data_IF_683180136242
#
_entry.id   IF_683180136242
#
_cell.length_a   1.000
_cell.length_b   1.000
_cell.length_c   1.000
_cell.angle_alpha   90.00
_cell.angle_beta   90.00
_cell.angle_gamma   90.00
#
_symmetry.space_group_name_H-M   'P 1'
#
loop_
_entity.id
_entity.type
_entity.pdbx_description
1 polymer ?
#
# COMPACT_ATOMS: atom_id res chain seq x y z
N UNK A 1 -3.95 49.50 -4.33
CA UNK A 1 -4.59 48.12 -4.42
C UNK A 1 -3.30 47.62 -4.48
N UNK A 2 -3.65 46.62 -3.02
CA UNK A 2 -2.16 45.58 -2.40
C UNK A 2 -2.98 43.95 -3.04
N UNK A 3 -2.20 44.21 -4.49
CA UNK A 3 -3.21 42.47 -4.38
C UNK A 3 -2.65 41.33 -3.31
N UNK A 4 -3.50 41.19 -2.50
CA UNK A 4 -3.65 39.64 -1.58
C UNK A 4 -3.09 38.72 -2.63
N UNK A 5 -1.89 38.22 -2.11
CA UNK A 5 -1.25 36.99 -2.61
C UNK A 5 -1.93 35.40 -2.46
N UNK A 6 -2.87 35.13 -2.57
CA UNK A 6 -3.36 33.90 -2.30
C UNK A 6 -2.76 32.96 -2.11
N UNK A 7 -2.33 32.70 -0.53
CA UNK A 7 -1.64 31.71 -0.30
C UNK A 7 -1.82 30.50 -0.68
N UNK A 8 -1.18 29.58 -1.43
CA UNK A 8 -1.20 28.63 -1.57
C UNK A 8 -2.49 27.43 -1.26
N UNK A 9 -2.89 26.74 -1.05
CA UNK A 9 -3.85 25.40 -0.39
C UNK A 9 -2.59 24.48 0.06
N UNK A 10 -3.05 23.47 1.04
CA UNK A 10 -2.07 21.99 0.92
C UNK A 10 -2.22 21.48 -0.37
N UNK A 11 -3.62 21.22 -0.92
CA UNK A 11 -3.85 20.75 -1.91
C UNK A 11 -3.39 21.38 -3.59
N UNK A 12 -2.61 22.79 -3.72
CA UNK A 12 -2.63 23.32 -4.44
C UNK A 12 -0.94 22.89 -4.46
N UNK A 13 -0.07 22.64 -3.42
CA UNK A 13 1.23 22.23 -3.22
C UNK A 13 1.27 21.39 -3.43
N UNK A 14 0.48 19.92 -3.47
CA UNK A 14 0.68 18.66 -3.43
C UNK A 14 0.45 18.09 -5.07
N UNK A 15 -0.52 19.23 -5.15
CA UNK A 15 -0.47 18.82 -7.10
C UNK A 15 0.18 19.53 -7.84
N UNK A 16 0.97 20.76 -7.09
CA UNK A 16 2.51 21.56 -7.70
C UNK A 16 3.52 19.88 -7.55
N UNK A 17 3.59 19.27 -6.63
CA UNK A 17 4.59 18.63 -6.47
C UNK A 17 4.64 17.54 -7.62
N UNK A 18 3.21 16.78 -7.35
CA UNK A 18 2.96 16.10 -8.45
C UNK A 18 3.26 16.25 -9.85
N UNK A 19 3.30 17.39 -10.14
CA UNK A 19 3.19 17.94 -11.75
C UNK A 19 4.79 18.68 -11.82
N UNK A 20 5.57 18.73 -10.90
CA UNK A 20 7.22 18.64 -10.96
C UNK A 20 7.84 17.72 -10.92
N UNK A 21 7.18 16.83 -10.53
CA UNK A 21 7.85 14.95 -10.53
C UNK A 21 7.08 14.24 -11.77
N UNK A 22 6.38 15.15 -13.02
CA UNK A 22 6.26 14.29 -14.01
C UNK A 22 5.46 13.50 -13.74
N UNK A 23 4.25 13.16 -12.81
CA UNK A 23 3.47 11.83 -12.50
C UNK A 23 2.17 12.79 -12.22
N UNK A 24 1.05 12.07 -12.33
CA UNK A 24 -0.44 12.10 -12.14
C UNK A 24 -0.49 11.43 -10.80
N UNK A 25 -0.84 12.33 -9.69
CA UNK A 25 -1.04 11.84 -8.98
C UNK A 25 -2.56 11.68 -7.90
N UNK A 26 -2.84 10.93 -6.98
CA UNK A 26 -3.90 10.81 -6.49
C UNK A 26 -3.48 10.75 -4.96
N UNK A 27 -4.03 11.38 -3.79
CA UNK A 27 -3.75 11.26 -2.26
C UNK A 27 -5.10 11.35 -1.50
N UNK A 28 -5.08 11.03 -0.55
CA UNK A 28 -6.15 10.82 0.50
C UNK A 28 -5.22 10.48 1.97
N UNK A 29 -5.68 11.62 3.05
CA UNK A 29 -5.47 11.71 4.05
C UNK A 29 -6.28 11.63 5.55
N UNK A 30 -6.32 11.06 6.49
CA UNK A 30 -7.02 11.32 7.28
C UNK A 30 -6.53 11.26 8.73
N UNK A 31 -7.33 11.62 9.71
CA UNK A 31 -7.13 11.10 11.28
C UNK A 31 -7.56 10.35 11.63
N UNK A 32 -7.31 9.08 11.90
CA UNK A 32 -7.70 8.01 12.63
C UNK A 32 -8.39 8.08 13.83
N UNK A 33 -9.28 7.66 14.15
CA UNK A 33 -10.43 8.24 15.77
C UNK A 33 -10.49 9.49 15.75
N UNK A 34 -10.15 10.30 15.06
CA UNK A 34 -10.92 11.65 15.82
C UNK A 34 -12.26 11.78 15.89
N UNK A 35 -12.80 12.51 16.20
CA UNK A 35 -14.59 13.11 16.54
C UNK A 35 -14.67 14.04 15.62
N UNK A 36 -14.11 14.67 15.19
CA UNK A 36 -14.03 15.38 13.70
C UNK A 36 -13.99 15.20 12.26
N UNK A 37 -13.45 13.80 12.26
CA UNK A 37 -13.15 13.35 11.04
C UNK A 37 -12.64 14.41 9.97
N UNK A 38 -11.25 14.89 10.16
CA UNK A 38 -10.16 15.75 9.69
C UNK A 38 -9.93 14.57 8.41
N UNK A 39 -9.87 15.33 7.29
CA UNK A 39 -9.62 14.75 5.94
C UNK A 39 -8.55 15.78 4.90
N UNK A 40 -8.02 15.44 3.98
CA UNK A 40 -7.57 16.06 3.12
C UNK A 40 -7.77 15.18 1.87
N UNK A 41 -7.91 15.72 1.10
CA UNK A 41 -8.00 14.68 -0.47
C UNK A 41 -7.23 15.47 -1.65
N UNK A 42 -7.06 14.90 -2.75
CA UNK A 42 -6.55 15.56 -4.08
C UNK A 42 -7.03 13.91 -4.44
N UNK A 43 -8.06 14.11 -5.70
CA UNK A 43 -8.67 13.06 -6.20
C UNK A 43 -8.47 12.01 -5.68
N UNK A 44 -9.41 12.29 -4.69
CA UNK A 44 -9.25 10.83 -3.56
C UNK A 44 -10.25 9.64 -3.59
N UNK A 45 -11.38 9.97 -4.46
CA UNK A 45 -12.61 9.53 -4.75
C UNK A 45 -12.42 8.73 -6.46
N UNK A 46 -10.84 8.79 -6.87
CA UNK A 46 -10.94 8.42 -8.28
C UNK A 46 -10.43 6.74 -8.35
N UNK A 47 -10.99 6.13 -9.03
CA UNK A 47 -10.13 4.67 -9.36
C UNK A 47 -8.50 4.47 -9.74
N UNK A 48 -7.73 4.29 -8.70
CA UNK A 48 -6.33 4.15 -8.87
C UNK A 48 -6.36 2.11 -8.74
N UNK A 49 -5.16 2.10 -9.46
CA UNK A 49 -4.34 0.48 -9.52
C UNK A 49 -3.13 0.32 -8.42
N UNK A 50 -3.77 -0.59 -7.50
CA UNK A 50 -2.96 -0.54 -6.16
C UNK A 50 -1.51 -1.52 -6.17
N UNK A 51 -1.36 -2.11 -7.90
CA UNK A 51 0.08 -2.82 -7.60
C UNK A 51 0.17 -3.50 -5.94
N UNK A 52 1.49 -3.54 -5.77
CA UNK A 52 1.42 -4.41 -4.35
C UNK A 52 0.19 -4.18 -2.98
N UNK A 53 0.09 -2.58 -3.03
CA UNK A 53 -1.00 -2.65 -1.96
C UNK A 53 -1.91 -3.49 -1.71
N UNK A 54 -2.55 -4.14 -2.75
CA UNK A 54 -3.61 -5.17 -2.52
C UNK A 54 -3.04 -6.29 -1.65
N UNK A 55 -1.68 -6.03 -1.11
CA UNK A 55 -1.40 -7.31 -0.05
C UNK A 55 -1.85 -7.03 1.01
N UNK A 56 -2.15 -5.62 1.26
CA UNK A 56 -2.95 -5.31 2.72
C UNK A 56 -3.98 -5.72 3.40
N UNK A 57 -4.87 -5.24 1.79
CA UNK A 57 -6.28 -6.10 2.68
C UNK A 57 -6.33 -7.85 2.51
N UNK A 58 -5.55 -8.28 1.81
CA UNK A 58 -5.34 -9.79 2.01
C UNK A 58 -4.37 -9.95 3.49
N UNK A 59 -3.51 -9.53 3.66
CA UNK A 59 -2.53 -9.29 5.14
C UNK A 59 -4.20 -9.65 6.27
N UNK A 60 -4.72 -8.41 6.28
CA UNK A 60 -6.11 -8.31 7.18
C UNK A 60 -7.33 -9.29 7.24
N UNK A 61 -7.38 -10.07 5.80
CA UNK A 61 -7.95 -11.17 5.62
C UNK A 61 -7.57 -12.25 6.70
N UNK A 62 -6.48 -12.50 6.03
CA UNK A 62 -5.51 -13.48 6.74
C UNK A 62 -5.53 -13.29 8.55
N UNK A 63 -5.45 -12.32 9.20
CA UNK A 63 -5.47 -12.23 10.27
C UNK A 63 -7.23 -12.17 11.04
N UNK A 64 -8.05 -11.70 10.06
CA UNK A 64 -9.17 -11.97 10.38
C UNK A 64 -9.71 -13.83 10.39
N UNK A 65 -9.00 -14.21 9.43
CA UNK A 65 -9.33 -16.10 9.26
C UNK A 65 -8.69 -16.42 10.47
N UNK A 66 -7.28 -16.00 10.90
CA UNK A 66 -6.77 -16.86 12.22
C UNK A 66 -7.86 -16.24 13.13
N UNK A 67 -8.55 -15.27 13.20
CA UNK A 67 -9.13 -14.71 14.64
C UNK A 67 -10.38 -15.19 14.50
N UNK A 68 -11.16 -15.62 13.54
CA UNK A 68 -12.23 -16.58 13.09
C UNK A 68 -11.50 -18.18 13.74
N UNK A 69 -10.34 -18.42 14.06
CA UNK A 69 -9.92 -19.93 14.03
C UNK A 69 -10.05 -20.64 13.19
N UNK A 70 -10.06 -20.18 11.50
CA UNK A 70 -10.01 -20.78 10.62
C UNK A 70 -9.01 -20.79 9.59
N UNK A 71 -8.05 -20.38 10.13
CA UNK A 71 -6.95 -20.77 9.87
C UNK A 71 -6.01 -20.64 10.89
N UNK A 72 -4.68 -21.60 11.36
CA UNK A 72 -3.86 -21.47 12.56
C UNK A 72 -2.50 -20.96 11.76
N UNK A 73 -2.20 -19.29 12.48
CA UNK A 73 -1.16 -18.44 12.12
C UNK A 73 0.04 -19.68 12.27
N UNK A 74 0.64 -20.85 13.40
CA UNK A 74 1.95 -21.40 13.45
C UNK A 74 1.74 -22.67 12.70
N UNK A 75 0.48 -22.74 12.24
CA UNK A 75 0.50 -23.67 10.64
C UNK A 75 1.82 -23.81 9.83
N UNK A 76 2.46 -24.68 9.78
CA UNK A 76 3.49 -24.76 8.82
C UNK A 76 3.54 -25.10 7.49
N UNK A 77 3.84 -24.18 6.43
CA UNK A 77 3.61 -24.40 4.87
C UNK A 77 5.60 -24.44 4.19
N UNK A 78 5.25 -25.28 3.39
CA UNK A 78 6.32 -25.76 2.53
C UNK A 78 6.50 -25.15 1.26
N UNK A 79 7.31 -24.36 1.13
CA UNK A 79 7.14 -23.56 -0.38
C UNK A 79 8.66 -23.88 -1.18
N UNK A 80 7.96 -24.28 -1.92
CA UNK A 80 9.44 -24.08 -2.87
C UNK A 80 9.64 -22.87 -4.19
N UNK A 81 10.18 -22.23 -4.41
CA UNK A 81 10.52 -21.05 -4.66
C UNK A 81 10.87 -21.48 -6.06
N UNK A 82 10.90 -21.84 -6.90
CA UNK A 82 10.79 -22.41 -8.54
C UNK A 82 9.31 -22.20 -9.11
N UNK A 83 8.68 -22.71 -7.86
CA UNK A 83 6.76 -22.84 -8.48
C UNK A 83 6.02 -21.41 -7.93
N UNK A 84 6.88 -20.75 -7.52
CA UNK A 84 6.10 -19.41 -7.19
C UNK A 84 6.52 -18.39 -7.71
N UNK A 85 5.53 -17.32 -7.88
CA UNK A 85 5.77 -15.75 -8.69
C UNK A 85 7.20 -15.66 -8.48
N UNK A 86 8.00 -15.09 -9.45
CA UNK A 86 9.21 -14.40 -9.26
C UNK A 86 9.62 -13.29 -8.48
N UNK A 87 10.43 -12.70 -7.90
CA UNK A 87 10.37 -11.23 -7.20
C UNK A 87 11.94 -11.28 -6.57
N UNK A 88 12.11 -9.88 -6.81
CA UNK A 88 13.60 -9.65 -6.02
C UNK A 88 13.49 -9.78 -4.58
N UNK A 89 12.44 -9.94 -4.07
CA UNK A 89 12.65 -9.92 -2.11
C UNK A 89 12.00 -11.32 -2.03
N UNK A 90 12.18 -11.67 -0.35
CA UNK A 90 11.91 -12.81 0.45
C UNK A 90 11.84 -14.22 -0.45
N UNK A 91 11.06 -14.76 -0.15
CA UNK A 91 11.05 -16.08 -0.77
C UNK A 91 10.75 -16.13 -1.99
N UNK A 92 10.71 -15.99 -2.93
CA UNK A 92 10.79 -15.44 -4.42
C UNK A 92 12.24 -15.01 -4.70
N UNK A 93 12.94 -14.88 -3.99
CA UNK A 93 14.54 -14.73 -4.42
C UNK A 93 15.26 -15.66 -4.06
N UNK A 94 14.66 -17.14 -3.26
CA UNK A 94 15.09 -18.36 -2.62
C UNK A 94 15.47 -19.00 -3.48
N UNK A 95 16.76 -20.02 -3.48
CA UNK A 95 16.78 -20.81 -4.42
C UNK A 95 16.50 -21.94 -3.70
N UNK A 96 16.28 -22.40 -2.40
CA UNK A 96 15.88 -23.93 -1.89
C UNK A 96 14.72 -24.12 -1.77
N UNK A 97 13.88 -24.88 -1.60
CA UNK A 97 12.27 -24.99 -0.26
C UNK A 97 13.03 -24.63 0.75
N UNK A 98 11.61 -24.19 1.28
CA UNK A 98 12.05 -23.20 2.96
C UNK A 98 10.27 -23.69 3.57
N UNK A 99 10.17 -24.19 4.92
CA UNK A 99 9.76 -24.47 5.36
C UNK A 99 8.99 -23.19 6.69
N UNK A 100 8.04 -22.56 6.59
CA UNK A 100 7.93 -21.37 7.64
C UNK A 100 6.13 -21.17 7.88
N UNK A 101 5.87 -20.71 9.07
CA UNK A 101 4.70 -20.39 9.66
C UNK A 101 4.05 -19.07 8.90
N UNK A 102 2.67 -19.93 8.39
CA UNK A 102 1.76 -18.91 7.94
C UNK A 102 1.72 -17.33 8.07
N UNK A 103 2.35 -17.41 9.33
CA UNK A 103 2.05 -15.91 10.20
C UNK A 103 3.46 -15.15 9.38
N UNK A 104 4.44 -15.68 9.36
CA UNK A 104 5.82 -15.35 8.74
C UNK A 104 5.91 -15.13 7.49
N UNK A 105 5.08 -16.02 6.74
CA UNK A 105 4.57 -15.70 5.21
C UNK A 105 4.02 -14.67 5.20
N UNK A 106 3.10 -14.10 5.89
CA UNK A 106 2.11 -12.87 6.02
C UNK A 106 3.36 -11.68 6.22
N UNK A 107 3.81 -11.73 7.34
CA UNK A 107 4.97 -10.78 7.66
C UNK A 107 6.30 -10.81 6.45
N UNK A 108 6.54 -11.64 5.76
CA UNK A 108 7.37 -11.30 3.93
C UNK A 108 6.76 -10.57 3.15
N UNK A 109 5.65 -11.21 3.30
CA UNK A 109 4.20 -10.78 1.87
C UNK A 109 4.14 -8.71 2.35
N UNK A 110 4.74 -8.62 3.53
CA UNK A 110 3.75 -7.25 3.93
C UNK A 110 5.51 -6.39 4.33
N UNK A 111 6.39 -7.12 4.89
CA UNK A 111 7.72 -6.10 5.06
C UNK A 111 8.64 -5.74 3.71
N UNK A 112 8.80 -7.18 3.45
CA UNK A 112 9.68 -6.98 2.05
C UNK A 112 9.03 -7.00 0.56
N UNK A 113 7.97 -7.20 0.29
CA UNK A 113 6.45 -7.23 -0.31
C UNK A 113 6.53 -8.51 -1.36
N UNK A 114 7.31 -9.35 -0.17
CA UNK A 114 7.38 -10.86 -1.03
C UNK A 114 6.22 -11.33 -2.02
N UNK A 115 6.16 -11.95 -3.28
CA UNK A 115 5.29 -12.47 -4.29
C UNK A 115 5.09 -13.44 -4.25
N UNK A 116 6.16 -14.54 -3.91
CA UNK A 116 5.71 -15.97 -3.66
C UNK A 116 4.93 -15.98 -2.46
N UNK A 117 5.18 -15.58 -1.21
CA UNK A 117 4.73 -15.48 -0.01
C UNK A 117 2.77 -14.99 -0.25
N UNK A 118 2.79 -13.68 -1.11
CA UNK A 118 1.17 -12.68 -1.45
C UNK A 118 0.56 -14.44 -2.23
N UNK A 119 1.27 -14.75 -2.78
CA UNK A 119 0.21 -15.71 -3.92
C UNK A 119 0.00 -17.17 -3.46
N UNK A 120 0.80 -17.53 -2.58
CA UNK A 120 0.72 -18.14 -1.32
C UNK A 120 -0.59 -18.42 -0.89
N UNK A 121 -0.49 -17.21 0.26
CA UNK A 121 -1.41 -16.58 1.30
C UNK A 121 -2.97 -16.62 0.32
N UNK A 122 -2.90 -15.83 -0.43
CA UNK A 122 -3.66 -16.00 -1.40
C UNK A 122 -4.30 -17.26 -2.20
N UNK A 123 -3.57 -18.03 -2.49
CA UNK A 123 -4.03 -19.47 -2.82
C UNK A 123 -5.08 -19.95 -1.93
N UNK A 124 -4.42 -19.78 -0.56
CA UNK A 124 -5.13 -20.14 0.82
C UNK A 124 -6.42 -19.73 1.19
N UNK A 125 -6.71 -18.33 1.30
CA UNK A 125 -7.49 -17.37 1.74
C UNK A 125 -8.71 -17.21 0.53
N UNK A 126 -8.08 -17.65 -0.84
CA UNK A 126 -9.17 -17.06 -1.76
C UNK A 126 -9.16 -15.34 -2.22
N UNK A 127 -9.51 -15.16 -2.73
CA UNK A 127 -9.88 -13.38 -3.32
C UNK A 127 -11.34 -13.28 -2.73
N UNK A 128 -12.38 -14.44 -2.67
CA UNK A 128 -13.55 -13.99 -1.90
C UNK A 128 -13.85 -13.54 -0.40
N UNK A 129 -12.57 -14.15 0.27
CA UNK A 129 -12.61 -14.15 1.95
C UNK A 129 -12.27 -12.29 1.75
N UNK A 130 -11.26 -12.13 0.73
CA UNK A 130 -10.46 -11.03 0.87
C UNK A 130 -11.64 -9.60 0.04
N UNK A 131 -12.24 -9.99 -0.53
CA UNK A 131 -14.03 -9.09 -1.06
C UNK A 131 -14.83 -9.28 0.03
N UNK A 132 -15.07 -10.09 0.66
CA UNK A 132 -15.97 -10.51 2.08
C UNK A 132 -15.99 -9.60 3.30
N UNK A 133 -14.15 -9.27 3.50
CA UNK A 133 -14.07 -8.50 4.67
C UNK A 133 -13.96 -6.86 3.93
N UNK A 134 -14.00 -6.68 2.43
CA UNK A 134 -13.69 -5.37 2.37
C UNK A 134 -15.38 -5.19 2.10
N UNK A 135 -16.27 -5.92 1.49
CA UNK A 135 -18.03 -5.25 2.04
C UNK A 135 -18.21 -5.11 3.41
N UNK A 136 -17.76 -5.60 4.40
CA UNK A 136 -18.14 -5.77 5.79
C UNK A 136 -18.08 -4.62 5.93
N UNK A 137 -16.66 -3.84 5.74
CA UNK A 137 -15.93 -2.71 5.93
C UNK A 137 -16.62 -1.24 5.03
N UNK A 138 -17.92 -1.76 4.47
CA UNK A 138 -18.11 -0.72 3.34
C UNK A 138 -17.33 -0.23 2.07
N UNK A 139 -16.06 -0.82 1.78
CA UNK A 139 -15.46 -0.36 0.98
C UNK A 139 -15.14 -1.21 -0.37
N UNK A 140 -16.61 -0.34 -0.80
CA UNK A 140 -17.15 -1.15 -1.92
C UNK A 140 -16.42 -0.80 -3.86
N UNK A 141 -15.68 0.23 -3.86
CA UNK A 141 -15.06 0.40 -4.50
C UNK A 141 -13.52 0.17 -4.72
N UNK A 142 -13.00 -0.72 -3.93
CA UNK A 142 -11.94 -1.79 -3.63
C UNK A 142 -12.54 -3.27 -4.27
N UNK A 143 -11.22 -3.71 -4.90
CA UNK A 143 -11.45 -4.79 -5.69
C UNK A 143 -9.94 -5.57 -5.42
N UNK A 144 -9.99 -6.78 -5.26
CA UNK A 144 -8.58 -7.62 -5.79
C UNK A 144 -9.11 -8.83 -6.78
N UNK A 145 -8.92 -8.93 -7.70
CA UNK A 145 -8.79 -9.22 -9.16
C UNK A 145 -8.12 -11.24 -9.40
N UNK A 146 -7.15 -10.96 -8.46
CA UNK A 146 -5.93 -11.74 -8.68
C UNK A 146 -5.13 -11.17 -7.61
N UNK A 147 -4.08 -12.19 -7.89
CA UNK A 147 -2.58 -12.21 -7.23
C UNK A 147 -1.26 -11.38 -8.49
N UNK A 148 -0.07 -11.24 -7.72
CA UNK A 148 0.55 -11.26 -8.43
C UNK A 148 0.80 -11.80 -9.55
N UNK A 149 0.77 -13.45 -9.69
CA UNK A 149 1.03 -14.41 -11.00
C UNK A 149 0.34 -13.78 -12.28
N UNK A 150 -1.33 -13.62 -11.77
CA UNK A 150 -2.21 -13.30 -12.45
C UNK A 150 -1.60 -11.88 -13.49
N UNK A 151 -1.33 -11.02 -12.44
CA UNK A 151 -0.50 -9.56 -13.05
C UNK A 151 0.50 -9.91 -13.93
N UNK A 152 1.48 -10.42 -13.84
CA UNK A 152 2.39 -11.13 -14.93
C UNK A 152 2.45 -12.33 -15.51
N UNK A 153 1.72 -12.87 -15.69
CA UNK A 153 1.20 -13.52 -16.86
C UNK A 153 0.23 -13.11 -18.00
N UNK A 154 -0.39 -11.90 -17.21
CA UNK A 154 -1.20 -10.83 -18.15
C UNK A 154 -0.02 -9.79 -18.89
N UNK A 155 1.09 -9.51 -18.37
CA UNK A 155 1.86 -8.31 -18.81
C UNK A 155 2.95 -9.43 -19.83
N UNK A 156 2.97 -10.53 -19.89
CA UNK A 156 3.66 -11.35 -20.25
C UNK A 156 2.63 -11.59 -22.34
N UNK A 157 1.59 -12.07 -21.88
CA UNK A 157 0.77 -11.83 -23.19
C UNK A 157 0.30 -10.57 -23.90
N UNK A 158 0.27 -9.26 -22.92
CA UNK A 158 0.11 -7.96 -23.65
C UNK A 158 0.93 -7.40 -24.46
N UNK A 159 2.64 -7.92 -24.01
CA UNK A 159 3.67 -7.73 -24.73
C UNK A 159 4.40 -8.59 -25.65
N UNK A 160 3.74 -9.97 -25.66
CA UNK A 160 4.23 -10.63 -26.79
C UNK A 160 5.55 -11.10 -26.26
N UNK A 161 6.10 -11.32 -25.20
CA UNK A 161 7.34 -12.01 -24.40
C UNK A 161 7.20 -13.41 -23.88
N UNK A 162 8.22 -13.80 -23.44
CA UNK A 162 7.91 -15.19 -23.21
C UNK A 162 8.27 -15.33 -21.85
N UNK A 163 8.54 -14.49 -20.96
CA UNK A 163 9.11 -14.30 -19.62
C UNK A 163 8.82 -12.77 -19.05
N UNK A 164 8.38 -12.78 -17.47
CA UNK A 164 7.97 -11.72 -17.24
C UNK A 164 9.21 -10.30 -16.85
N UNK A 165 10.63 -11.00 -17.04
CA UNK A 165 11.65 -9.94 -17.24
C UNK A 165 11.77 -9.13 -18.30
N UNK A 166 11.46 -9.89 -19.61
CA UNK A 166 11.52 -9.23 -21.11
C UNK A 166 9.91 -9.01 -21.16
N UNK A 167 9.62 -8.78 -20.39
CA UNK A 167 7.81 -7.84 -20.05
C UNK A 167 8.10 -6.55 -19.82
N UNK A 168 8.94 -6.58 -18.71
CA UNK A 168 9.35 -5.36 -17.89
C UNK A 168 10.25 -4.68 -18.56
N UNK A 169 11.32 -5.24 -19.29
CA UNK A 169 11.50 -4.42 -20.28
C UNK A 169 11.46 -3.94 -21.36
N UNK A 170 10.31 -4.42 -21.97
CA UNK A 170 9.37 -3.70 -23.44
C UNK A 170 8.87 -2.81 -22.27
N UNK A 171 7.98 -2.50 -21.40
CA UNK A 171 7.41 -1.48 -20.79
C UNK A 171 8.60 -0.81 -20.53
N UNK A 172 9.81 -0.65 -20.39
CA UNK A 172 10.51 0.18 -20.16
C UNK A 172 10.73 1.26 -21.67
N UNK A 173 10.86 0.70 -23.09
CA UNK A 173 10.94 1.14 -23.84
C UNK A 173 9.80 2.74 -23.89
N UNK A 174 10.77 3.98 -24.21
CA UNK A 174 10.22 5.12 -23.97
C UNK A 174 9.34 5.51 -25.52
N UNK A 175 9.97 4.67 -26.43
CA UNK A 175 9.44 4.89 -27.74
C UNK A 175 7.95 3.89 -27.57
N UNK A 176 8.14 2.69 -26.90
CA UNK A 176 6.84 2.20 -27.11
C UNK A 176 5.18 2.45 -26.01
N UNK A 177 4.60 3.26 -26.67
CA UNK A 177 3.54 3.69 -25.81
C UNK A 177 2.67 2.14 -25.41
N UNK A 178 2.94 1.26 -24.80
CA UNK A 178 2.67 0.74 -24.10
C UNK A 178 1.14 0.89 -23.36
N UNK A 179 -0.33 0.41 -23.98
CA UNK A 179 -1.05 0.54 -23.09
C UNK A 179 -1.50 -1.48 -22.30
N UNK A 180 -1.30 -1.54 -21.31
CA UNK A 180 -1.44 -2.70 -20.34
C UNK A 180 -2.58 -2.80 -19.55
N UNK A 181 -2.91 -3.79 -19.29
CA UNK A 181 -3.93 -3.78 -18.26
C UNK A 181 -3.73 -3.82 -16.97
N UNK A 182 -2.27 -4.00 -16.27
CA UNK A 182 -1.59 -3.79 -15.43
C UNK A 182 -1.84 -2.15 -14.88
N UNK A 183 -1.80 -1.48 -15.88
CA UNK A 183 -1.88 -0.11 -15.71
C UNK A 183 -3.47 0.90 -15.37
N UNK A 184 -4.32 0.46 -16.33
CA UNK A 184 -5.52 0.81 -15.80
C UNK A 184 -6.19 0.10 -14.68
N UNK A 185 -7.38 0.82 -14.24
CA UNK A 185 -8.00 0.54 -12.93
C UNK A 185 -8.92 -0.39 -13.10
N UNK A 186 -9.40 -0.51 -14.52
CA UNK A 186 -10.58 -1.15 -15.02
C UNK A 186 -10.39 -2.51 -15.05
N UNK A 187 -8.77 -3.17 -14.98
CA UNK A 187 -8.72 -4.41 -15.65
C UNK A 187 -7.61 -5.17 -14.44
N UNK A 188 -7.70 -4.31 -13.37
CA UNK A 188 -6.16 -4.97 -12.71
C UNK A 188 -7.02 -4.73 -11.01
N UNK A 189 -6.44 -5.30 -9.86
CA UNK A 189 -6.86 -4.74 -8.64
C UNK A 189 -6.56 -3.25 -8.38
N UNK A 190 -7.96 -3.10 -8.13
CA UNK A 190 -8.01 -1.36 -7.57
C UNK A 190 -8.56 -0.64 -6.44
N UNK A 191 -8.69 0.15 -6.31
CA UNK A 191 -8.96 1.08 -5.14
C UNK A 191 -9.44 2.36 -5.65
N UNK A 192 -9.64 3.16 -3.95
CA UNK A 192 -9.44 5.13 -4.43
C UNK A 192 -9.00 5.04 -2.76
N UNK A 193 -8.43 6.36 -3.14
CA UNK A 193 -7.38 6.34 -2.07
C UNK A 193 -8.39 6.46 -0.72
N UNK A 194 -9.40 7.25 -0.73
CA UNK A 194 -10.19 7.02 0.81
C UNK A 194 -10.68 6.07 1.26
N UNK A 195 -10.56 4.87 0.34
CA UNK A 195 -10.74 3.55 1.18
C UNK A 195 -9.77 3.02 1.90
N UNK A 196 -8.40 3.61 1.19
CA UNK A 196 -7.35 2.91 1.73
C UNK A 196 -7.23 3.89 3.30
N UNK A 197 -7.43 4.90 3.10
CA UNK A 197 -6.83 5.74 4.47
C UNK A 197 -8.29 4.74 5.30
N UNK A 198 -9.15 4.42 4.86
CA UNK A 198 -10.50 4.10 5.64
C UNK A 198 -10.26 2.69 6.35
N UNK A 199 -9.61 1.81 5.42
CA UNK A 199 -9.19 0.56 5.97
C UNK A 199 -8.10 0.36 6.84
N UNK A 200 -6.77 1.54 6.60
CA UNK A 200 -5.88 1.85 8.04
C UNK A 200 -6.58 1.95 9.09
N UNK A 201 -6.92 3.40 8.81
CA UNK A 201 -8.12 3.49 9.79
C UNK A 201 -9.17 2.62 10.91
N UNK A 202 -9.53 1.70 10.31
CA UNK A 202 -10.46 0.45 10.91
C UNK A 202 -9.54 -0.06 11.46
N UNK A 203 -8.30 -0.38 11.28
CA UNK A 203 -6.97 -1.31 11.97
C UNK A 203 -6.78 -0.24 13.16
N UNK A 204 -6.10 1.16 12.54
CA UNK A 204 -5.71 1.72 14.05
C UNK A 204 -7.16 1.83 15.33
N UNK A 205 -8.23 1.94 15.23
CA UNK A 205 -9.36 2.22 15.89
C UNK A 205 -9.50 0.76 16.69
N UNK A 206 -8.93 -0.50 16.06
CA UNK A 206 -9.23 -1.58 16.69
C UNK A 206 -10.36 -2.66 16.32
N UNK A 207 -11.20 -1.91 15.39
CA UNK A 207 -12.23 -2.12 15.03
C UNK A 207 -12.28 -3.30 14.17
N UNK A 208 -11.53 -4.16 13.36
CA UNK A 208 -11.60 -4.94 12.34
C UNK A 208 -10.95 -6.40 12.80
N UNK A 209 -10.10 -6.29 13.91
CA UNK A 209 -9.35 -7.57 14.20
C UNK A 209 -9.30 -7.74 15.83
N UNK A 210 -9.08 -9.04 16.55
CA UNK A 210 -9.13 -8.64 17.72
C UNK A 210 -7.58 -8.01 18.41
N UNK A 211 -7.40 -7.87 19.40
CA UNK A 211 -6.37 -6.69 19.88
C UNK A 211 -5.33 -7.45 19.50
N UNK A 212 -5.05 -9.39 19.61
CA UNK A 212 -3.61 -9.62 19.14
C UNK A 212 -3.63 -9.38 17.93
N UNK A 213 -4.07 -9.60 17.00
CA UNK A 213 -3.99 -9.20 15.84
C UNK A 213 -3.90 -7.98 15.00
N UNK A 214 -4.67 -7.21 15.84
CA UNK A 214 -4.61 -5.46 15.64
C UNK A 214 -2.74 -5.36 15.76
N UNK A 215 -2.52 -5.65 16.82
CA UNK A 215 -0.90 -5.31 17.06
C UNK A 215 -0.54 -5.89 16.32
N UNK A 216 -0.59 -7.21 15.93
CA UNK A 216 0.40 -7.60 14.91
C UNK A 216 0.42 -6.84 13.41
N UNK A 217 -0.72 -6.98 13.13
CA UNK A 217 -0.34 -6.17 11.93
C UNK A 217 0.17 -4.89 11.85
N UNK A 218 -0.24 -4.20 12.84
CA UNK A 218 0.24 -2.88 13.42
C UNK A 218 1.86 -3.11 12.95
N UNK A 219 2.20 -3.64 14.17
CA UNK A 219 3.95 -4.54 14.47
C UNK A 219 4.88 -4.55 12.60
N UNK A 220 3.88 -5.48 12.00
CA UNK A 220 4.50 -6.07 10.89
C UNK A 220 4.63 -4.99 9.49
N UNK A 221 3.27 -4.07 9.86
CA UNK A 221 3.23 -2.40 8.99
C UNK A 221 4.79 -2.21 9.21
N UNK A 222 4.37 -1.84 10.33
CA UNK A 222 6.01 -0.99 10.71
C UNK A 222 7.30 -1.56 10.89
N UNK A 223 7.36 -2.57 10.40
CA UNK A 223 8.42 -3.45 9.87
C UNK A 223 8.77 -3.67 8.30
N UNK A 224 8.18 -2.95 7.44
CA UNK A 224 8.35 -2.59 5.69
C UNK A 224 9.63 -2.04 5.60
N UNK A 225 10.30 -2.33 4.87
CA UNK A 225 11.98 -2.23 4.56
C UNK A 225 11.94 -0.81 4.01
N UNK A 226 10.83 -0.43 2.84
CA UNK A 226 11.00 0.49 2.07
C UNK A 226 10.82 2.44 2.31
N UNK A 227 11.97 2.79 2.51
CA UNK A 227 12.12 4.22 3.41
C UNK A 227 11.66 5.40 2.50
N UNK A 228 12.32 4.98 1.21
CA UNK A 228 12.40 5.58 0.48
C UNK A 228 10.65 6.76 -0.43
N UNK A 229 9.61 6.75 -0.23
CA UNK A 229 8.00 7.11 -0.34
C UNK A 229 7.90 7.90 0.85
N UNK A 230 6.61 7.43 1.69
CA UNK A 230 5.66 8.17 2.31
C UNK A 230 7.00 8.09 4.10
N UNK A 231 7.98 7.35 4.16
CA UNK A 231 8.49 7.71 5.40
C UNK A 231 9.87 8.79 4.85
N UNK A 232 10.09 8.83 3.34
CA UNK A 232 11.33 10.08 3.32
C UNK A 232 10.67 11.23 3.76
N UNK A 233 9.47 11.60 3.77
CA UNK A 233 8.79 12.92 3.71
C UNK A 233 9.29 13.27 5.88
N UNK A 234 9.06 11.87 6.23
CA UNK A 234 9.69 12.34 7.65
C UNK A 234 11.41 11.96 8.29
N UNK A 235 11.69 12.47 8.41
CA UNK A 235 13.28 12.01 8.63
C UNK A 235 13.55 12.54 9.94
N UNK A 236 13.10 12.31 11.38
CA UNK A 236 12.52 12.33 12.25
C UNK A 236 12.50 11.79 13.18
N UNK A 237 13.48 10.80 14.44
CA UNK A 237 13.21 10.60 15.61
C UNK A 237 11.99 10.62 16.20
N UNK A 238 11.30 9.17 16.40
CA UNK A 238 10.28 9.41 16.83
C UNK A 238 9.06 9.39 16.32
N UNK A 239 8.57 9.63 14.76
CA UNK A 239 7.85 9.58 14.17
C UNK A 239 7.94 8.14 13.38
N UNK A 240 6.92 7.04 13.91
CA UNK A 240 6.67 5.82 13.07
C UNK A 240 6.15 6.19 12.22
N UNK A 241 6.42 5.25 10.95
CA UNK A 241 5.61 4.87 9.77
C UNK A 241 5.30 3.34 9.28
N UNK A 242 3.85 3.14 9.34
CA UNK A 242 3.60 1.52 9.52
C UNK A 242 2.96 1.49 8.21
N UNK A 243 3.23 1.25 6.70
CA UNK A 243 2.28 1.31 5.40
C UNK A 243 3.21 0.01 4.83
N UNK A 244 2.49 0.12 3.41
CA UNK A 244 2.34 -0.91 2.45
C UNK A 244 2.82 -0.03 0.97
N UNK A 245 4.03 -0.51 0.60
CA UNK A 245 4.23 -0.16 -1.02
C UNK A 245 3.30 -0.45 -2.24
N UNK A 246 3.18 0.06 -3.63
CA UNK A 246 3.04 -0.78 -4.46
C UNK A 246 4.04 -0.01 -5.51
N UNK A 247 4.36 -0.86 -6.48
CA UNK A 247 4.96 -1.13 -7.58
C UNK A 247 4.78 -1.71 -8.95
N UNK A 248 4.58 -1.54 -9.66
CA UNK A 248 4.57 -1.89 -11.24
C UNK A 248 4.60 -0.72 -12.13
N UNK A 249 5.80 -0.91 -13.05
CA UNK A 249 5.95 -0.38 -14.10
C UNK A 249 6.40 1.80 -13.74
N UNK A 250 5.27 2.15 -14.52
CA UNK A 250 5.52 3.13 -14.10
C UNK A 250 4.22 3.72 -12.95
N UNK A 251 3.66 2.62 -12.64
CA UNK A 251 2.81 2.62 -11.51
C UNK A 251 3.71 2.99 -9.79
N UNK A 252 3.86 3.89 -8.99
CA UNK A 252 4.41 3.98 -8.13
C UNK A 252 3.58 4.29 -6.68
N UNK A 253 3.16 3.27 -5.68
CA UNK A 253 2.15 3.86 -4.25
C UNK A 253 2.95 3.41 -3.26
N UNK A 254 2.00 4.26 -2.15
CA UNK A 254 2.35 3.55 -0.71
C UNK A 254 1.21 4.34 -0.01
N UNK A 255 0.64 3.55 0.84
CA UNK A 255 -0.30 3.63 1.87
C UNK A 255 0.34 3.50 3.15
N UNK A 256 0.00 4.40 4.14
CA UNK A 256 0.69 4.77 5.75
C UNK A 256 0.21 5.10 7.11
N UNK A 257 0.04 4.32 7.89
CA UNK A 257 -0.15 5.37 8.96
C UNK A 257 0.85 6.28 9.33
N UNK A 258 0.95 7.41 9.90
CA UNK A 258 2.27 8.03 10.38
C UNK A 258 1.86 8.16 11.76
N UNK A 259 2.58 8.16 12.81
CA UNK A 259 2.52 8.44 13.77
C UNK A 259 3.21 9.44 14.62
N UNK A 260 2.90 10.59 15.65
CA UNK A 260 3.45 11.29 16.42
C UNK A 260 3.06 10.83 17.56
N UNK A 261 4.05 11.38 18.54
CA UNK A 261 3.84 11.50 19.90
C UNK A 261 2.83 11.90 20.74
N UNK A 262 2.07 11.65 21.45
CA UNK A 262 0.85 11.98 21.66
C UNK A 262 0.06 13.19 20.89
N UNK A 263 -0.40 12.82 19.88
CA UNK A 263 -1.03 13.13 18.32
C UNK A 263 -1.95 11.94 17.77
N UNK A 264 -3.14 12.84 17.12
CA UNK A 264 -3.40 11.65 16.29
C UNK A 264 -2.66 11.09 15.37
N UNK A 265 -3.14 9.45 15.32
CA UNK A 265 -2.31 9.16 14.17
C UNK A 265 -3.04 9.12 12.99
N UNK A 266 -2.26 9.62 11.62
CA UNK A 266 -2.80 10.31 10.47
C UNK A 266 -2.61 9.05 9.08
N UNK A 267 -3.19 8.08 8.77
CA UNK A 267 -4.08 7.73 7.31
C UNK A 267 -3.72 8.29 6.46
N UNK A 268 -2.51 8.14 5.58
CA UNK A 268 -2.22 8.56 4.52
C UNK A 268 -1.78 7.86 3.24
N UNK A 269 -3.11 7.87 1.70
CA UNK A 269 -2.65 7.61 0.90
C UNK A 269 -2.64 7.82 -0.52
N UNK A 270 -1.31 7.43 -0.77
CA UNK A 270 -0.95 8.45 -2.29
C UNK A 270 -0.56 7.13 -3.35
N UNK A 271 -1.15 7.51 -4.38
CA UNK A 271 -1.17 6.56 -5.50
C UNK A 271 -0.28 7.88 -6.89
N UNK A 272 0.79 7.20 -7.53
CA UNK A 272 0.65 8.19 -8.72
C UNK A 272 1.05 7.29 -9.68
N UNK A 273 1.08 8.00 -11.24
CA UNK A 273 0.97 7.38 -11.94
C UNK A 273 2.40 8.08 -13.10
N UNK A 274 3.59 7.96 -13.35
CA UNK A 274 4.66 8.03 -13.97
C UNK A 274 4.24 8.70 -15.71
N UNK A 275 4.74 9.85 -16.14
CA UNK A 275 4.71 10.13 -17.45
C UNK A 275 5.12 9.50 -18.17
N UNK A 276 6.64 8.80 -17.48
CA UNK A 276 7.49 7.93 -18.45
C UNK A 276 7.66 7.06 -17.69
N UNK A 277 7.82 5.39 -18.46
CA UNK A 277 8.72 4.48 -17.82
C UNK A 277 9.75 4.46 -17.75
N UNK A 278 10.70 4.06 -16.75
CA UNK A 278 12.02 4.03 -16.30
C UNK A 278 11.91 2.60 -14.69
N UNK A 279 12.71 1.92 -15.01
CA UNK A 279 13.14 0.75 -13.77
C UNK A 279 13.00 1.70 -12.58
N UNK A 280 14.04 3.13 -12.35
CA UNK A 280 13.72 3.56 -11.12
C UNK A 280 13.35 5.09 -11.43
N UNK A 281 12.54 5.47 -10.66
CA UNK A 281 11.76 6.81 -10.67
C UNK A 281 11.73 7.71 -9.08
N UNK A 282 13.27 7.50 -8.87
CA UNK A 282 13.23 8.61 -7.68
C UNK A 282 12.45 9.79 -7.46
N UNK A 283 12.72 10.65 -8.36
CA UNK A 283 11.78 12.14 -8.25
C UNK A 283 10.44 11.56 -7.91
N UNK A 284 9.69 10.34 -8.33
CA UNK A 284 8.34 10.25 -8.63
C UNK A 284 8.12 9.74 -6.44
N UNK A 285 9.16 8.53 -6.41
CA UNK A 285 9.13 8.02 -5.52
C UNK A 285 9.61 9.17 -3.73
N UNK A 286 10.43 10.54 -4.20
CA UNK A 286 10.45 11.49 -3.29
C UNK A 286 9.24 12.39 -3.27
N UNK A 287 8.71 12.59 -4.50
CA UNK A 287 7.22 13.05 -4.61
C UNK A 287 5.79 12.62 -3.40
N UNK A 288 5.87 11.15 -3.61
CA UNK A 288 5.17 10.50 -2.61
C UNK A 288 5.39 11.19 -0.67
N UNK A 289 6.87 10.95 -0.51
CA UNK A 289 6.68 11.15 0.42
C UNK A 289 6.51 12.87 0.62
N UNK A 290 7.22 13.85 0.05
CA UNK A 290 6.54 15.06 0.25
C UNK A 290 5.03 15.32 0.29
N UNK A 291 4.22 14.98 -1.17
CA UNK A 291 2.79 15.00 -1.04
C UNK A 291 2.17 14.49 0.30
N UNK A 292 2.77 13.77 0.86
CA UNK A 292 2.20 12.97 2.48
C UNK A 292 3.17 13.95 3.36
N UNK A 293 3.83 14.25 3.49
CA UNK A 293 4.11 15.49 4.40
C UNK A 293 3.48 16.79 4.49
N UNK A 294 3.00 17.24 3.27
CA UNK A 294 2.16 18.10 2.91
C UNK A 294 0.89 17.93 3.99
N UNK A 295 0.23 17.20 3.32
CA UNK A 295 -0.50 16.21 3.73
C UNK A 295 -0.88 16.34 5.13
N UNK A 296 -0.09 15.86 5.78
CA UNK A 296 0.04 15.07 7.31
C UNK A 296 -0.06 16.30 7.89
N UNK A 297 1.21 17.07 7.53
CA UNK A 297 1.04 18.57 8.66
C UNK A 297 0.05 19.34 8.66
N UNK A 298 -0.90 19.44 7.70
CA UNK A 298 -2.06 20.29 7.45
C UNK A 298 -2.92 19.54 8.44
N UNK A 299 -3.02 18.17 8.83
CA UNK A 299 -3.95 17.51 9.35
C UNK A 299 -3.47 17.34 11.08
N UNK A 300 -1.70 16.99 11.31
CA UNK A 300 -1.94 16.98 12.32
C UNK A 300 -2.67 18.10 13.93
N UNK A 301 -2.76 17.12 15.05
CA UNK A 301 -3.61 17.40 15.85
C UNK A 301 -3.13 16.40 17.66
N UNK A 302 -3.07 17.20 18.38
CA UNK A 302 -2.62 16.49 19.53
C UNK A 302 -4.46 15.92 20.18
N UNK A 303 -3.62 14.77 20.63
CA UNK A 303 -4.53 13.79 21.35
C UNK A 303 -5.55 14.37 22.43
N UNK A 304 -6.95 14.31 22.31
CA UNK A 304 -8.02 14.95 23.34
C UNK A 304 -7.71 14.10 24.22
N UNK A 305 -7.71 13.05 24.60
CA UNK A 305 -7.02 12.59 25.41
C UNK A 305 -5.74 11.35 25.20
N UNK A 306 -4.54 11.89 26.28
CA UNK A 306 -3.24 11.53 25.57
C UNK A 306 -2.74 9.87 26.03
N UNK A 307 -4.05 9.19 26.65
CA UNK A 307 -3.85 7.68 26.93
C UNK A 307 -4.57 6.97 25.72
N UNK A 308 -5.37 7.25 25.04
CA UNK A 308 -5.69 6.56 23.64
C UNK A 308 -5.01 5.76 22.75
N UNK A 309 -3.76 7.22 22.87
CA UNK A 309 -2.56 5.86 22.53
C UNK A 309 -1.54 6.18 22.85
N UNK A 310 -0.93 5.24 23.97
CA UNK A 310 0.02 5.35 24.95
C UNK A 310 1.37 5.29 23.66
N UNK A 311 2.35 6.19 24.35
CA UNK A 311 3.78 6.00 23.49
C UNK A 311 4.04 4.19 23.47
N UNK A 312 4.88 3.24 22.77
CA UNK A 312 5.72 2.29 22.54
C UNK A 312 6.31 2.51 23.54
N UNK A 313 6.60 1.73 24.45
CA UNK A 313 8.00 2.05 25.01
C UNK A 313 9.25 1.26 24.89
#
# INVERSE_FOLDING_TARGET
>A
MKGGERRDTAVDRIRAVFADAGCTGWLHARRCSDPRAATLSVRGDERVVLASVYKLPLFLAFCAEVDAGRLDASGQLRIVPSDCTPGPTGIASFRDPVTMSRRDVAASMMTVSDNAAADVLLGEIGTTTVEELLARLGLTRTRIIGGTADVYQRLVEETDTRTTVEAFRALTDIDAAWTVSAYDPAYTSATIPEEMTRLLEAVWSGSVLSPESTAFAQQVMRAQVWPHRIASGFPHRGVAIAGKTGTIGIIRNEVAVVEFPGEYPIAVAVFTRAARADPVLPVVDAAIGEAARIAVTELRAPLADPRAFPPEV
#
